data_IF_285895931107
#
_entry.id   IF_285895931107
#
_cell.length_a   1.000
_cell.length_b   1.000
_cell.length_c   1.000
_cell.angle_alpha   90.00
_cell.angle_beta   90.00
_cell.angle_gamma   90.00
#
_symmetry.space_group_name_H-M   'P 1'
#
loop_
_entity.id
_entity.type
_entity.pdbx_description
1 polymer ?
#
# COMPACT_ATOMS: atom_id res chain seq x y z
N UNK A 1 9.82 15.49 -3.07
CA UNK A 1 8.98 14.68 -3.94
C UNK A 1 7.99 13.21 -2.46
N UNK A 2 7.17 13.18 -2.44
CA UNK A 2 6.45 12.31 -1.38
C UNK A 2 6.41 10.81 -1.99
N UNK A 3 6.98 9.78 -1.35
CA UNK A 3 6.14 8.40 -2.32
C UNK A 3 5.71 7.81 -1.13
N UNK A 4 5.12 6.99 -1.59
CA UNK A 4 4.03 6.10 -0.75
C UNK A 4 3.57 4.67 -1.09
N UNK A 5 3.38 3.92 -0.26
CA UNK A 5 3.62 2.07 -0.29
C UNK A 5 2.21 1.59 1.02
N UNK A 6 1.46 1.21 -0.67
CA UNK A 6 0.19 0.60 0.35
C UNK A 6 0.55 -1.31 0.24
N UNK A 7 0.06 -1.68 1.30
CA UNK A 7 0.07 -2.92 1.13
C UNK A 7 -1.18 -3.83 1.76
N UNK A 8 -1.61 -5.42 0.91
CA UNK A 8 -2.73 -6.05 1.79
C UNK A 8 -1.61 -7.45 1.89
N UNK A 9 -2.05 -8.33 2.70
CA UNK A 9 -1.46 -9.63 3.24
C UNK A 9 -2.56 -10.63 2.40
N UNK A 10 -3.76 -10.65 2.53
CA UNK A 10 -4.91 -11.27 2.15
C UNK A 10 -5.27 -10.87 0.92
N UNK A 11 -6.27 -11.52 0.27
CA UNK A 11 -6.76 -11.72 -1.55
C UNK A 11 -8.01 -10.66 -1.23
N UNK A 12 -8.38 -11.00 0.43
CA UNK A 12 -10.21 -10.01 0.49
C UNK A 12 -9.94 -8.80 1.03
N UNK A 13 -8.43 -8.59 1.21
CA UNK A 13 -8.35 -6.92 1.65
C UNK A 13 -8.41 -6.29 0.12
N UNK A 14 -8.32 -4.73 0.05
CA UNK A 14 -8.27 -4.02 -0.38
C UNK A 14 -7.64 -2.56 -0.14
N UNK A 15 -6.43 -2.08 -1.10
CA UNK A 15 -5.15 -1.35 -0.64
C UNK A 15 -6.34 0.31 -0.76
N UNK A 16 -7.85 0.63 -1.03
CA UNK A 16 -8.27 1.94 -1.50
C UNK A 16 -8.18 2.69 0.08
N UNK A 17 -8.17 2.67 1.08
CA UNK A 17 -8.15 2.99 1.99
C UNK A 17 -6.67 3.66 2.48
N UNK A 18 -6.03 3.06 2.32
CA UNK A 18 -4.40 3.25 2.44
C UNK A 18 -4.00 4.15 1.02
N UNK A 19 -4.62 3.97 -0.13
CA UNK A 19 -4.61 4.69 -1.32
C UNK A 19 -5.13 6.42 -0.99
N UNK A 20 -5.78 6.19 -0.50
CA UNK A 20 -7.02 7.61 -0.18
C UNK A 20 -6.10 8.14 1.01
N UNK A 21 -5.53 7.74 2.16
CA UNK A 21 -4.35 8.52 2.82
C UNK A 21 -3.14 8.78 2.53
N UNK A 22 -2.55 8.16 1.59
CA UNK A 22 -1.39 8.52 0.87
C UNK A 22 -1.65 9.89 0.22
N UNK A 23 -3.00 9.83 -0.70
CA UNK A 23 -3.53 11.02 -1.46
C UNK A 23 -3.82 12.62 -0.74
N UNK A 24 -4.51 12.21 0.66
CA UNK A 24 -4.86 12.97 1.50
C UNK A 24 -3.28 13.64 1.56
N UNK A 25 -2.09 13.09 2.32
CA UNK A 25 -0.59 13.47 2.89
C UNK A 25 0.01 13.78 1.86
N UNK A 26 -0.66 14.02 0.62
CA UNK A 26 0.65 14.62 -0.60
C UNK A 26 1.45 13.91 -1.31
N UNK A 27 1.31 12.55 -1.01
CA UNK A 27 2.12 11.40 -1.91
C UNK A 27 1.82 12.06 -3.50
N UNK A 28 2.96 11.81 -4.11
CA UNK A 28 3.30 12.33 -5.33
C UNK A 28 3.40 10.80 -6.55
N UNK A 29 3.79 9.69 -5.65
CA UNK A 29 3.86 8.45 -6.40
C UNK A 29 3.86 7.28 -5.54
N UNK A 30 2.57 6.12 -6.07
CA UNK A 30 2.56 5.47 -5.16
C UNK A 30 3.20 3.92 -5.18
N UNK A 31 3.34 2.77 -4.44
CA UNK A 31 3.50 1.67 -4.88
C UNK A 31 2.21 0.74 -4.20
N UNK A 32 2.18 -0.25 -5.02
CA UNK A 32 1.10 -1.18 -4.19
C UNK A 32 1.87 -2.76 -4.24
N UNK A 33 1.13 -3.63 -2.50
CA UNK A 33 1.75 -4.42 -2.86
C UNK A 33 0.75 -5.76 -2.53
N UNK A 34 0.28 -6.93 -3.05
CA UNK A 34 -0.72 -7.79 -2.38
C UNK A 34 0.32 -8.92 -1.83
N UNK A 35 0.77 -9.06 -1.03
CA UNK A 35 1.93 -10.57 -0.24
C UNK A 35 1.61 -10.63 1.65
N UNK A 36 2.06 -12.10 1.82
CA UNK A 36 2.01 -12.19 3.06
C UNK A 36 3.16 -10.94 3.38
N UNK A 37 3.57 -11.14 5.10
CA UNK A 37 4.41 -10.10 5.79
C UNK A 37 5.52 -11.27 5.84
N UNK A 38 5.49 -12.33 5.83
CA UNK A 38 6.34 -13.64 5.75
C UNK A 38 7.55 -13.60 5.25
N UNK A 39 8.93 -13.22 5.71
CA UNK A 39 9.88 -13.53 5.21
C UNK A 39 9.93 -14.83 4.52
N UNK A 40 9.96 -14.76 3.24
CA UNK A 40 9.80 -16.32 2.51
C UNK A 40 11.20 -16.68 3.25
N UNK A 41 11.45 -18.13 3.79
CA UNK A 41 12.21 -18.85 4.58
C UNK A 41 12.36 -20.23 3.27
#
# INVERSE_FOLDING_TARGET
MLIGYARVSKGDQDTTLQLKALEGAGVQKTYTESASGVLAT
#
